data_IF_194442625233
#
_entry.id   IF_194442625233
#
_cell.length_a   1.000
_cell.length_b   1.000
_cell.length_c   1.000
_cell.angle_alpha   90.00
_cell.angle_beta   90.00
_cell.angle_gamma   90.00
#
_symmetry.space_group_name_H-M   'P 1'
#
loop_
_entity.id
_entity.type
_entity.pdbx_description
1 polymer ?
#
# COMPACT_ATOMS: atom_id res chain seq x y z
N UNK A 1 -21.32 7.92 -9.07
CA UNK A 1 -20.15 8.62 -9.12
C UNK A 1 -19.61 8.62 -10.63
N UNK A 2 -19.34 10.30 -10.93
CA UNK A 2 -18.73 10.53 -12.17
C UNK A 2 -17.39 10.04 -13.26
N UNK A 3 -17.21 9.06 -13.79
CA UNK A 3 -16.10 8.32 -14.40
C UNK A 3 -15.13 8.65 -14.88
N UNK A 4 -14.50 9.44 -14.78
CA UNK A 4 -13.37 10.13 -15.07
C UNK A 4 -12.43 9.44 -14.78
N UNK A 5 -11.11 9.62 -15.37
CA UNK A 5 -10.00 8.49 -15.34
C UNK A 5 -8.96 9.54 -14.55
N UNK A 6 -8.88 10.94 -15.01
CA UNK A 6 -7.64 12.08 -14.47
C UNK A 6 -8.09 13.44 -14.03
N UNK A 7 -7.44 14.06 -13.35
CA UNK A 7 -8.38 15.55 -13.24
C UNK A 7 -6.83 16.80 -13.43
N UNK A 8 -6.61 17.51 -14.13
CA UNK A 8 -5.36 17.86 -14.28
C UNK A 8 -6.06 19.75 -13.51
N UNK A 9 -5.03 20.31 -13.02
CA UNK A 9 -5.24 21.89 -13.09
C UNK A 9 -3.78 22.47 -13.86
N UNK A 10 -4.39 23.51 -14.59
CA UNK A 10 -3.50 24.12 -15.27
C UNK A 10 -3.49 25.62 -15.53
N UNK A 11 -2.79 26.77 -15.73
CA UNK A 11 -3.34 28.29 -16.61
C UNK A 11 -4.38 28.35 -17.04
N UNK A 12 -4.44 27.53 -17.79
CA UNK A 12 -5.37 27.44 -18.79
C UNK A 12 -6.24 26.11 -19.15
N UNK A 13 -7.32 26.20 -19.85
CA UNK A 13 -7.94 24.98 -20.54
C UNK A 13 -7.30 23.79 -21.07
N UNK A 14 -6.81 24.34 -21.84
CA UNK A 14 -5.57 24.03 -23.26
C UNK A 14 -4.79 23.54 -22.45
N UNK A 15 -3.86 23.99 -21.53
CA UNK A 15 -2.58 23.48 -20.73
C UNK A 15 -3.00 22.29 -20.28
N UNK A 16 -4.17 22.42 -19.25
CA UNK A 16 -4.71 21.26 -19.06
C UNK A 16 -5.16 20.02 -19.55
N UNK A 17 -5.81 20.23 -20.72
CA UNK A 17 -6.09 19.20 -21.70
C UNK A 17 -4.65 18.20 -22.31
N UNK A 18 -3.44 19.26 -22.68
CA UNK A 18 -2.21 18.99 -23.14
C UNK A 18 -1.36 18.02 -21.83
N UNK A 19 -1.16 18.82 -20.47
CA UNK A 19 -0.71 17.79 -19.48
C UNK A 19 -1.70 16.92 -19.54
N UNK A 20 -2.82 16.33 -19.74
CA UNK A 20 -3.68 15.14 -19.42
C UNK A 20 -3.28 14.28 -20.09
N UNK A 21 -3.17 14.88 -21.44
CA UNK A 21 -2.61 13.58 -22.96
C UNK A 21 -1.58 13.35 -22.76
N UNK A 22 -0.15 14.32 -22.41
CA UNK A 22 0.98 13.68 -22.16
C UNK A 22 1.33 13.00 -21.13
N UNK A 23 0.90 13.46 -19.73
CA UNK A 23 0.85 12.57 -18.55
C UNK A 23 0.24 11.31 -18.77
N UNK A 24 -0.86 10.53 -19.71
CA UNK A 24 -1.56 9.81 -19.69
C UNK A 24 -1.04 8.93 -21.04
N UNK A 25 -0.20 9.65 -21.60
CA UNK A 25 -0.08 8.99 -23.07
C UNK A 25 -1.53 8.53 -23.75
N UNK A 26 -2.07 9.98 -23.66
CA UNK A 26 -3.28 9.92 -24.86
C UNK A 26 -3.35 10.51 -25.49
N UNK A 27 -4.08 10.03 -26.78
CA UNK A 27 -4.08 10.71 -27.52
C UNK A 27 -5.73 11.46 -27.71
N UNK A 28 -6.02 12.60 -28.49
CA UNK A 28 -7.19 13.71 -28.05
C UNK A 28 -8.38 12.76 -28.71
N UNK A 29 -8.57 11.81 -29.22
CA UNK A 29 -9.85 11.08 -29.80
C UNK A 29 -9.76 9.86 -28.88
N UNK A 30 -9.32 9.60 -28.18
CA UNK A 30 -9.34 8.64 -26.74
C UNK A 30 -10.32 9.46 -25.51
N UNK A 31 -10.17 10.75 -25.38
CA UNK A 31 -10.73 11.27 -24.24
C UNK A 31 -11.21 12.23 -24.27
N UNK A 32 -12.35 12.66 -23.62
CA UNK A 32 -13.06 13.94 -23.52
C UNK A 32 -12.91 14.43 -22.27
N UNK A 33 -12.86 16.13 -23.13
CA UNK A 33 -12.65 16.91 -21.53
C UNK A 33 -13.87 17.61 -20.98
N UNK A 34 -14.23 17.69 -19.42
CA UNK A 34 -15.00 18.24 -19.00
C UNK A 34 -14.55 19.54 -18.44
N UNK A 35 -14.73 20.87 -19.02
CA UNK A 35 -14.21 21.65 -17.65
C UNK A 35 -14.71 21.58 -16.64
N UNK A 36 -14.44 21.44 -15.43
CA UNK A 36 -15.01 21.85 -13.79
C UNK A 36 -14.75 23.09 -13.38
N UNK A 37 -13.39 24.06 -13.98
CA UNK A 37 -13.73 25.45 -13.80
C UNK A 37 -12.85 25.91 -14.81
N UNK A 38 -13.41 27.09 -15.80
CA UNK A 38 -12.76 27.35 -17.06
C UNK A 38 -11.11 28.45 -16.54
N UNK A 39 -10.88 28.49 -15.13
CA UNK A 39 -10.26 29.78 -14.27
C UNK A 39 -10.69 31.36 -14.71
N UNK A 40 -10.42 31.95 -14.19
CA UNK A 40 -10.69 33.00 -14.39
C UNK A 40 -9.36 34.26 -14.07
N UNK A 41 -9.37 34.89 -15.73
CA UNK A 41 -8.33 35.86 -15.77
C UNK A 41 -8.49 36.80 -15.03
N UNK A 42 -7.59 37.57 -14.03
CA UNK A 42 -7.80 38.57 -13.53
C UNK A 42 -7.49 39.55 -14.00
N UNK A 43 -8.95 40.69 -14.11
CA UNK A 43 -9.15 41.64 -15.05
C UNK A 43 -8.32 42.73 -13.61
N UNK A 44 -7.98 44.47 -14.27
CA UNK A 44 -7.24 45.22 -13.01
C UNK A 44 -6.79 44.39 -11.84
N UNK A 45 -5.65 44.02 -11.48
CA UNK A 45 -4.95 43.95 -10.91
C UNK A 45 -4.73 43.45 -9.46
N UNK A 46 -6.72 42.78 -9.15
CA UNK A 46 -6.68 43.10 -7.80
C UNK A 46 -7.30 41.36 -7.70
N UNK A 47 -7.86 40.67 -8.92
CA UNK A 47 -8.10 38.97 -8.94
C UNK A 47 -7.12 38.06 -8.45
N UNK A 48 -7.75 37.27 -7.69
CA UNK A 48 -7.15 35.78 -8.06
C UNK A 48 -7.10 34.98 -9.12
N UNK A 49 -5.58 34.43 -9.51
CA UNK A 49 -5.79 33.85 -10.94
C UNK A 49 -5.78 32.28 -10.08
N UNK A 50 -7.51 32.29 -10.64
CA UNK A 50 -8.13 30.66 -10.42
C UNK A 50 -7.64 29.70 -11.65
N UNK A 51 -6.69 28.73 -11.26
CA UNK A 51 -6.30 27.99 -12.72
C UNK A 51 -8.01 27.04 -13.00
N UNK A 52 -7.72 26.96 -14.56
CA UNK A 52 -8.62 25.53 -14.91
C UNK A 52 -8.53 24.54 -14.72
N UNK A 53 -9.51 23.53 -14.56
CA UNK A 53 -9.28 22.59 -14.11
C UNK A 53 -10.28 21.62 -15.01
N UNK A 54 -9.79 20.55 -15.71
CA UNK A 54 -10.28 19.48 -16.50
C UNK A 54 -10.19 18.39 -15.64
N UNK A 55 -11.25 17.78 -16.18
CA UNK A 55 -11.87 16.15 -16.13
C UNK A 55 -11.66 14.98 -17.28
N UNK A 56 -11.13 14.54 -17.56
CA UNK A 56 -10.58 13.48 -18.67
C UNK A 56 -11.63 12.27 -18.35
N UNK A 57 -12.43 12.28 -19.41
CA UNK A 57 -13.51 10.75 -19.33
C UNK A 57 -12.75 9.55 -20.87
N UNK A 58 -12.84 8.95 -19.98
CA UNK A 58 -12.76 7.31 -21.95
C UNK A 58 -13.77 7.77 -22.82
N UNK A 59 -13.69 7.71 -23.83
CA UNK A 59 -14.46 7.67 -24.60
C UNK A 59 -14.41 6.59 -25.49
N UNK A 60 -12.73 5.84 -25.84
CA UNK A 60 -12.72 4.65 -26.67
C UNK A 60 -13.31 3.41 -25.73
N UNK A 61 -13.96 2.43 -25.92
CA UNK A 61 -14.07 1.53 -25.27
C UNK A 61 -12.94 0.53 -24.99
N UNK A 62 -12.13 0.56 -26.06
CA UNK A 62 -11.08 -0.28 -26.26
C UNK A 62 -9.50 -0.03 -25.51
N UNK A 63 -9.67 1.64 -24.85
CA UNK A 63 -8.40 2.12 -24.13
C UNK A 63 -7.73 0.87 -22.86
N UNK A 64 -6.37 0.46 -23.27
CA UNK A 64 -5.74 0.12 -22.75
C UNK A 64 -5.97 0.01 -20.94
N UNK A 65 -5.94 -0.94 -20.20
CA UNK A 65 -6.02 -0.98 -18.82
C UNK A 65 -5.23 -0.34 -18.00
N UNK A 66 -3.69 -0.19 -18.89
CA UNK A 66 -2.60 0.06 -18.06
C UNK A 66 -2.84 1.47 -17.99
N UNK A 67 -3.58 2.36 -19.35
CA UNK A 67 -3.71 3.37 -19.46
C UNK A 67 -4.61 3.98 -18.44
N UNK A 68 -5.23 3.61 -18.01
CA UNK A 68 -6.89 4.13 -17.18
C UNK A 68 -5.96 3.50 -16.12
N UNK A 69 -5.51 2.73 -15.42
CA UNK A 69 -4.46 2.45 -14.11
C UNK A 69 -3.71 3.92 -13.71
N UNK A 70 -2.96 3.99 -14.90
CA UNK A 70 -2.19 4.85 -15.04
C UNK A 70 -2.88 6.55 -14.40
N UNK A 71 -3.83 6.86 -15.12
CA UNK A 71 -4.52 7.96 -14.32
C UNK A 71 -5.28 7.93 -13.25
N UNK A 72 -5.83 6.70 -12.80
CA UNK A 72 -7.15 6.72 -11.48
C UNK A 72 -5.80 6.43 -10.83
N UNK A 73 -4.06 5.90 -10.70
CA UNK A 73 -3.34 5.84 -9.29
C UNK A 73 -2.71 7.55 -9.22
N UNK A 74 -2.37 8.41 -10.04
CA UNK A 74 -2.01 9.55 -10.26
C UNK A 74 -2.93 10.30 -9.44
N UNK A 75 -4.30 10.12 -9.79
CA UNK A 75 -5.47 10.93 -9.62
C UNK A 75 -5.40 11.00 -8.31
N UNK A 76 -5.55 9.76 -7.46
CA UNK A 76 -5.96 8.71 -6.26
C UNK A 76 -5.16 9.72 -4.98
N UNK A 77 -3.47 10.03 -5.58
CA UNK A 77 -2.32 10.41 -5.28
C UNK A 77 -2.40 11.89 -4.87
N UNK A 78 -2.73 12.57 -5.73
CA UNK A 78 -2.53 14.13 -6.31
C UNK A 78 -3.94 14.55 -5.01
N UNK A 79 -5.08 13.73 -5.43
CA UNK A 79 -6.48 13.95 -4.74
C UNK A 79 -6.10 13.74 -2.59
N UNK A 80 -4.84 12.91 -2.40
CA UNK A 80 -4.48 13.03 -1.31
C UNK A 80 -3.43 14.21 -1.15
N UNK A 81 -2.99 14.87 -1.75
CA UNK A 81 -2.12 15.86 -1.83
C UNK A 81 -0.52 15.26 -1.74
N UNK A 82 -0.57 14.57 -2.88
CA UNK A 82 0.99 13.85 -3.18
C UNK A 82 1.02 14.06 -4.24
N UNK A 83 2.71 14.35 -4.68
CA UNK A 83 3.20 14.27 -6.17
C UNK A 83 3.97 13.26 -6.45
N UNK A 84 3.37 12.33 -7.28
CA UNK A 84 3.74 10.98 -7.49
C UNK A 84 4.20 10.75 -9.26
N UNK A 85 4.98 9.84 -9.21
CA UNK A 85 5.10 9.58 -10.87
C UNK A 85 4.80 8.18 -10.98
N UNK A 86 4.27 7.61 -11.91
CA UNK A 86 4.50 5.90 -12.42
C UNK A 86 5.72 5.83 -12.82
N UNK A 87 6.91 5.19 -12.56
CA UNK A 87 7.90 4.86 -12.94
C UNK A 87 8.07 3.69 -13.69
N UNK A 88 7.12 2.82 -13.54
CA UNK A 88 6.99 1.49 -14.27
C UNK A 88 5.59 0.65 -13.71
N UNK A 89 5.31 -0.07 -15.33
CA UNK A 89 3.96 -0.71 -15.25
C UNK A 89 3.98 -2.02 -15.73
N UNK A 90 3.77 -3.14 -15.50
CA UNK A 90 3.72 -5.03 -16.37
C UNK A 90 2.73 -5.74 -15.50
N UNK A 91 2.11 -6.07 -16.92
CA UNK A 91 1.25 -7.43 -16.79
C UNK A 91 1.79 -8.53 -16.34
N UNK A 92 2.30 -9.39 -14.81
CA UNK A 92 2.42 -10.49 -14.59
C UNK A 92 1.64 -11.33 -14.24
N UNK A 93 1.11 -12.66 -14.45
CA UNK A 93 0.04 -14.00 -13.87
C UNK A 93 -1.55 -12.64 -13.39
N UNK A 94 -1.88 -11.82 -15.22
CA UNK A 94 -2.98 -11.82 -14.87
C UNK A 94 -2.82 -10.33 -13.44
N UNK A 95 -2.21 -10.15 -13.10
CA UNK A 95 -2.08 -8.49 -12.23
C UNK A 95 -1.00 -7.51 -12.85
N UNK A 96 -1.87 -6.71 -12.81
CA UNK A 96 -0.96 -5.08 -13.21
C UNK A 96 0.15 -4.57 -12.03
N UNK A 97 1.46 -5.27 -12.39
CA UNK A 97 2.07 -3.90 -11.23
C UNK A 97 2.22 -2.59 -11.39
N UNK A 98 2.12 -2.07 -10.52
CA UNK A 98 2.40 -0.27 -11.00
C UNK A 98 3.67 0.40 -9.72
N UNK A 99 4.65 0.42 -10.17
CA UNK A 99 5.61 0.87 -9.80
C UNK A 99 6.02 2.66 -9.51
N UNK A 100 5.80 3.34 -8.44
CA UNK A 100 5.35 4.78 -8.08
C UNK A 100 6.44 5.59 -7.85
N UNK A 101 6.94 6.32 -7.82
CA UNK A 101 8.46 7.23 -7.43
C UNK A 101 7.39 8.53 -6.75
N UNK A 102 7.80 8.99 -5.74
CA UNK A 102 7.18 10.19 -5.09
C UNK A 102 8.58 10.69 -4.26
N UNK A 103 8.49 12.14 -3.93
CA UNK A 103 9.55 12.54 -2.92
C UNK A 103 8.23 12.23 -1.26
N UNK A 104 7.21 12.72 -1.32
CA UNK A 104 6.45 11.93 -0.02
C UNK A 104 6.25 10.51 -0.08
N UNK A 105 6.91 9.57 -0.73
CA UNK A 105 7.23 8.30 -0.10
C UNK A 105 6.52 7.53 0.87
N UNK A 106 7.07 8.34 2.13
CA UNK A 106 6.60 7.99 3.42
C UNK A 106 5.44 7.92 3.97
N UNK A 107 4.50 8.77 3.58
CA UNK A 107 3.42 9.00 3.46
C UNK A 107 2.54 8.12 2.80
N UNK A 108 2.98 7.50 1.82
CA UNK A 108 2.03 6.89 0.79
C UNK A 108 2.70 5.29 1.27
N UNK A 109 3.60 5.17 1.88
CA UNK A 109 3.83 3.88 2.79
C UNK A 109 2.87 3.81 3.88
N UNK A 110 3.16 4.70 4.85
CA UNK A 110 2.10 4.61 5.95
C UNK A 110 3.15 3.69 7.12
N UNK A 111 2.22 3.44 7.84
CA UNK A 111 3.07 2.74 9.16
C UNK A 111 2.89 0.94 8.99
N UNK A 112 3.92 0.73 8.59
CA UNK A 112 3.99 -0.57 7.93
C UNK A 112 3.66 -0.77 6.76
N UNK A 113 3.47 -0.22 5.86
CA UNK A 113 2.54 -0.38 4.27
C UNK A 113 1.31 -0.70 4.69
N UNK A 114 1.29 -0.09 5.76
CA UNK A 114 -0.92 0.03 5.95
C UNK A 114 -1.63 1.06 5.11
N UNK A 115 -0.73 2.27 4.88
CA UNK A 115 -1.64 3.49 3.78
C UNK A 115 -1.63 2.50 2.16
N UNK A 116 -0.16 2.50 2.10
CA UNK A 116 -0.06 1.68 0.53
C UNK A 116 -1.02 0.57 0.06
N UNK A 117 -1.04 -0.32 1.59
CA UNK A 117 -2.39 -1.37 1.53
C UNK A 117 -4.00 -0.55 1.14
N UNK A 118 -4.38 0.39 1.76
CA UNK A 118 -5.32 1.04 1.92
C UNK A 118 -5.81 1.25 0.34
N UNK A 119 -4.25 1.81 -0.35
CA UNK A 119 -4.72 2.52 -1.41
C UNK A 119 -4.62 1.98 -2.37
N UNK A 120 -3.68 0.90 -2.68
CA UNK A 120 -3.95 -0.29 -3.84
C UNK A 120 -5.32 -1.13 -3.24
N UNK A 121 -6.00 -0.99 -2.57
CA UNK A 121 -7.30 -1.60 -2.08
C UNK A 121 -8.50 -0.53 -3.22
N UNK A 122 -8.60 0.69 -2.45
CA UNK A 122 -9.29 1.46 -2.87
C UNK A 122 -8.80 1.64 -4.80
N UNK A 123 -7.68 1.65 -5.18
CA UNK A 123 -7.45 1.47 -6.59
C UNK A 123 -8.04 -0.07 -7.35
N UNK A 124 -8.09 -1.03 -6.94
CA UNK A 124 -8.66 -2.16 -7.57
C UNK A 124 -10.14 -2.25 -7.55
N UNK A 125 -10.90 -1.19 -6.02
CA UNK A 125 -12.39 -0.98 -6.56
C UNK A 125 -12.62 -0.04 -7.71
N UNK A 126 -12.10 1.14 -7.81
CA UNK A 126 -12.21 1.87 -9.00
C UNK A 126 -11.91 1.87 -10.09
N UNK A 127 -10.63 0.78 -10.80
CA UNK A 127 -10.27 0.15 -11.80
C UNK A 127 -11.38 -0.85 -12.09
N UNK A 128 -11.77 -1.64 -10.86
CA UNK A 128 -12.14 -3.14 -11.38
C UNK A 128 -13.93 -2.93 -12.12
N UNK A 129 -14.43 -1.51 -11.16
CA UNK A 129 -15.51 -0.78 -12.34
C UNK A 129 -15.60 -0.22 -13.66
N UNK A 130 -13.79 -0.12 -14.06
CA UNK A 130 -13.76 0.87 -15.63
C UNK A 130 -12.95 -0.30 -16.20
N UNK A 131 -12.51 -1.44 -16.19
CA UNK A 131 -11.83 -2.63 -16.65
C UNK A 131 -12.82 -3.52 -17.05
N UNK A 132 -13.52 -4.26 -17.70
CA UNK A 132 -13.89 -5.69 -18.05
C UNK A 132 -13.34 -6.72 -17.77
N UNK A 133 -12.03 -7.09 -17.06
CA UNK A 133 -11.24 -7.90 -17.51
C UNK A 133 -11.05 -8.39 -16.06
N UNK A 134 -11.42 -7.59 -15.01
CA UNK A 134 -11.28 -8.52 -13.27
C UNK A 134 -9.55 -8.61 -13.23
N UNK A 135 -8.49 -7.63 -13.67
CA UNK A 135 -7.14 -7.40 -13.28
C UNK A 135 -6.97 -6.57 -12.10
N UNK A 136 -6.10 -7.66 -11.76
CA UNK A 136 -6.01 -6.59 -9.86
C UNK A 136 -4.66 -5.78 -9.99
N UNK A 137 -4.35 -4.97 -9.50
CA UNK A 137 -3.54 -4.23 -9.11
C UNK A 137 -2.70 -4.21 -8.02
N UNK A 138 -0.92 -4.34 -8.84
CA UNK A 138 -0.74 -4.08 -7.60
C UNK A 138 0.15 -2.91 -7.21
N UNK A 139 0.27 -2.41 -6.18
CA UNK A 139 1.19 -0.91 -5.82
C UNK A 139 2.08 -1.35 -5.19
N UNK A 140 3.38 -1.01 -5.87
CA UNK A 140 4.66 -0.96 -5.08
C UNK A 140 5.02 0.66 -5.19
N UNK A 141 6.03 1.35 -4.25
CA UNK A 141 6.32 2.51 -4.13
C UNK A 141 8.07 2.16 -3.25
N UNK A 142 9.03 2.71 -4.42
CA UNK A 142 10.38 2.39 -4.09
C UNK A 142 10.83 0.90 -3.59
N UNK A 143 10.07 -0.08 -4.30
CA UNK A 143 10.40 -1.65 -3.63
C UNK A 143 10.06 -1.75 -2.63
N UNK A 144 9.09 -1.06 -1.62
CA UNK A 144 8.88 -0.93 0.19
C UNK A 144 8.67 -2.30 0.18
N UNK A 145 7.88 -3.05 -0.63
CA UNK A 145 7.76 -4.52 -0.21
C UNK A 145 8.71 -5.21 0.03
N UNK A 146 9.48 -5.49 -0.40
CA UNK A 146 10.57 -6.29 -0.71
C UNK A 146 11.43 -5.58 0.22
N UNK A 147 11.55 -4.41 0.33
CA UNK A 147 12.65 -3.64 1.55
C UNK A 147 11.93 -4.62 3.02
N UNK A 148 10.32 -3.94 3.36
CA UNK A 148 10.15 -4.93 4.43
C UNK A 148 10.33 -5.83 4.83
N UNK A 149 9.94 -6.81 3.63
CA UNK A 149 10.27 -8.29 4.03
C UNK A 149 11.47 -8.84 4.83
N UNK A 150 12.77 -7.83 4.00
CA UNK A 150 14.35 -8.15 4.68
C UNK A 150 14.02 -7.98 5.85
N UNK A 151 13.59 -6.43 6.15
CA UNK A 151 13.43 -5.67 7.47
C UNK A 151 13.08 -6.93 8.77
N UNK A 152 11.72 -7.57 8.35
CA UNK A 152 11.36 -8.68 9.10
C UNK A 152 11.77 -9.92 9.85
N UNK A 153 12.76 -10.35 8.14
CA UNK A 153 13.50 -11.37 8.48
C UNK A 153 15.10 -10.94 9.19
N UNK A 154 15.40 -9.77 9.48
CA UNK A 154 16.44 -9.48 10.42
C UNK A 154 15.58 -8.62 11.31
N UNK A 155 14.91 -8.43 11.77
CA UNK A 155 14.56 -8.32 12.86
C UNK A 155 14.03 -9.52 13.59
N UNK A 156 13.55 -11.10 12.71
CA UNK A 156 13.31 -12.15 13.74
C UNK A 156 14.17 -12.70 14.11
N UNK A 157 15.34 -12.46 13.30
CA UNK A 157 17.07 -12.93 13.39
C UNK A 157 17.58 -12.61 14.52
N UNK A 158 17.38 -10.94 14.72
CA UNK A 158 18.03 -10.32 15.77
C UNK A 158 17.45 -10.47 17.34
N UNK A 159 15.96 -10.69 17.30
CA UNK A 159 15.34 -10.93 18.18
C UNK A 159 15.26 -12.53 18.74
N UNK A 160 15.61 -13.31 17.62
CA UNK A 160 16.20 -14.71 18.17
C UNK A 160 17.19 -14.79 18.60
N UNK A 161 18.21 -14.35 18.15
CA UNK A 161 19.54 -14.18 18.73
C UNK A 161 19.32 -13.48 20.40
N UNK A 162 19.00 -12.74 20.36
CA UNK A 162 18.52 -12.14 21.67
C UNK A 162 17.74 -12.91 22.91
N UNK A 163 16.99 -13.83 22.46
CA UNK A 163 16.23 -14.54 22.87
C UNK A 163 16.57 -16.11 22.89
N UNK A 164 17.76 -16.32 22.67
CA UNK A 164 18.42 -17.69 22.70
C UNK A 164 19.66 -16.88 23.73
N UNK A 165 20.00 -16.05 23.68
CA UNK A 165 20.99 -15.57 24.61
C UNK A 165 20.99 -15.43 26.31
N UNK A 166 19.63 -14.36 26.48
CA UNK A 166 18.91 -14.30 27.56
C UNK A 166 18.44 -15.37 28.37
N UNK A 167 17.11 -16.51 27.35
CA UNK A 167 16.44 -17.21 27.53
C UNK A 167 15.16 -16.30 28.15
N UNK A 168 14.90 -15.65 27.78
CA UNK A 168 14.04 -14.87 27.81
C UNK A 168 13.03 -14.66 26.93
N UNK A 169 11.66 -14.97 26.63
CA UNK A 169 10.61 -14.94 25.49
C UNK A 169 10.57 -13.40 24.83
N UNK A 170 9.92 -13.36 23.70
CA UNK A 170 9.87 -12.13 23.25
C UNK A 170 8.50 -12.03 22.61
N UNK A 171 7.87 -10.83 22.63
CA UNK A 171 6.70 -10.42 22.16
C UNK A 171 7.04 -9.47 21.00
N UNK A 172 7.02 -9.47 19.59
CA UNK A 172 6.80 -8.72 18.79
C UNK A 172 5.92 -7.68 18.81
N UNK A 173 5.91 -6.57 18.21
CA UNK A 173 4.90 -5.70 17.61
C UNK A 173 3.56 -6.05 16.67
N UNK A 174 2.71 -5.93 16.83
CA UNK A 174 1.23 -6.44 15.88
C UNK A 174 1.51 -6.68 14.31
N UNK A 175 1.26 -7.34 13.91
CA UNK A 175 1.83 -7.63 12.28
C UNK A 175 0.67 -8.35 11.06
N UNK A 176 0.68 -7.94 10.22
CA UNK A 176 -0.60 -8.66 9.13
C UNK A 176 -0.41 -10.15 9.25
N UNK A 177 -1.14 -11.05 8.82
CA UNK A 177 -0.09 -12.68 8.56
C UNK A 177 0.52 -12.52 7.95
N UNK A 178 0.65 -12.19 6.47
CA UNK A 178 2.02 -12.29 5.81
C UNK A 178 3.04 -12.11 6.49
N UNK A 179 3.61 -10.71 6.83
CA UNK A 179 4.40 -10.52 7.84
C UNK A 179 4.93 -11.43 9.00
N UNK A 180 3.74 -12.33 9.97
CA UNK A 180 3.71 -13.23 10.63
C UNK A 180 4.40 -14.44 10.02
N UNK A 181 3.73 -14.42 8.76
CA UNK A 181 4.66 -15.63 7.58
C UNK A 181 6.01 -15.92 7.47
N UNK A 182 6.26 -14.30 7.26
CA UNK A 182 8.10 -14.38 7.19
C UNK A 182 8.76 -14.56 8.29
N UNK A 183 8.36 -13.79 9.24
CA UNK A 183 9.27 -13.88 10.78
C UNK A 183 9.02 -15.92 10.55
N UNK A 184 7.78 -16.53 11.03
CA UNK A 184 7.92 -17.41 11.13
C UNK A 184 8.86 -18.72 10.52
N UNK A 185 8.59 -18.22 8.99
CA UNK A 185 9.72 -19.17 8.11
C UNK A 185 10.78 -19.02 8.12
N UNK A 186 11.02 -17.48 8.57
CA UNK A 186 12.75 -16.82 8.85
C UNK A 186 13.39 -17.73 9.71
N UNK A 187 12.82 -18.24 10.97
CA UNK A 187 13.24 -19.04 11.72
C UNK A 187 12.75 -20.39 12.44
N UNK A 188 12.21 -20.95 11.08
CA UNK A 188 11.78 -22.35 11.11
C UNK A 188 12.47 -23.51 11.21
N UNK A 189 13.75 -22.70 10.87
CA UNK A 189 15.35 -23.71 10.92
C UNK A 189 15.91 -23.13 12.13
N UNK A 190 15.74 -22.70 12.94
CA UNK A 190 16.46 -22.30 13.65
C UNK A 190 16.44 -22.97 15.29
N UNK A 191 17.25 -24.37 15.79
CA UNK A 191 17.04 -25.35 17.36
C UNK A 191 16.91 -24.53 18.11
N UNK A 192 17.41 -22.86 18.49
CA UNK A 192 17.39 -22.34 19.77
C UNK A 192 16.16 -21.78 20.24
N UNK A 193 15.22 -21.29 19.04
CA UNK A 193 14.20 -20.74 19.42
C UNK A 193 13.32 -21.26 18.51
N UNK A 194 11.70 -21.00 19.20
CA UNK A 194 10.38 -21.28 18.29
C UNK A 194 9.29 -20.14 18.16
N UNK A 195 8.64 -20.02 17.17
CA UNK A 195 7.94 -18.64 17.02
C UNK A 195 6.25 -19.22 16.85
N UNK A 196 5.47 -18.33 17.73
CA UNK A 196 4.02 -18.71 17.75
C UNK A 196 3.55 -17.39 17.42
N UNK A 197 2.45 -17.42 17.00
CA UNK A 197 1.54 -15.90 16.79
C UNK A 197 0.41 -16.38 17.83
N UNK A 198 -0.04 -15.19 18.66
CA UNK A 198 -0.74 -15.04 20.13
C UNK A 198 -1.56 -13.74 19.74
N UNK A 199 -2.29 -13.66 19.98
CA UNK A 199 -3.78 -12.67 19.60
C UNK A 199 -4.69 -12.77 18.48
N UNK A 200 -5.46 -11.57 18.61
CA UNK A 200 -6.69 -11.96 17.86
C UNK A 200 -6.83 -11.02 16.51
N UNK A 201 -7.15 -11.22 15.66
CA UNK A 201 -7.43 -10.11 14.54
C UNK A 201 -6.54 -9.31 14.13
N UNK A 202 -6.27 -7.96 13.86
CA UNK A 202 -5.30 -7.09 13.35
C UNK A 202 -4.49 -7.03 14.67
N UNK A 203 -4.46 -7.34 15.88
CA UNK A 203 -3.52 -7.09 17.19
C UNK A 203 -2.97 -8.64 17.45
N UNK A 204 -2.53 -9.75 16.80
CA UNK A 204 -2.36 -10.13 16.37
C UNK A 204 -0.65 -10.25 16.19
N UNK A 205 0.02 -10.87 16.90
CA UNK A 205 1.74 -10.45 17.10
C UNK A 205 2.17 -12.28 17.48
N UNK A 206 3.83 -11.59 16.85
CA UNK A 206 4.08 -13.17 17.20
C UNK A 206 5.29 -12.90 18.45
N UNK A 207 5.13 -14.21 19.12
CA UNK A 207 6.28 -14.45 20.21
C UNK A 207 7.43 -14.97 20.02
N UNK A 208 8.50 -14.83 19.95
CA UNK A 208 9.78 -15.82 19.87
C UNK A 208 9.90 -16.08 21.18
N UNK A 209 10.44 -17.63 21.95
CA UNK A 209 10.30 -18.31 22.88
C UNK A 209 11.66 -19.49 22.69
N UNK A 210 12.74 -19.14 23.40
CA UNK A 210 13.60 -20.22 23.84
C UNK A 210 13.17 -22.02 23.56
N UNK A 211 13.83 -22.12 22.94
CA UNK A 211 13.34 -23.70 22.75
C UNK A 211 13.32 -24.64 23.87
N UNK A 212 13.94 -24.54 24.82
CA UNK A 212 14.47 -25.49 26.33
C UNK A 212 12.67 -24.57 26.78
N UNK A 213 12.10 -23.52 26.51
CA UNK A 213 10.71 -23.96 27.02
C UNK A 213 9.34 -23.87 26.50
N UNK A 214 9.37 -24.58 25.08
CA UNK A 214 8.47 -24.80 24.22
C UNK A 214 7.59 -25.83 25.05
N UNK A 215 7.78 -26.55 25.54
CA UNK A 215 6.31 -27.04 26.27
C UNK A 215 5.45 -26.21 27.13
N UNK A 216 6.38 -25.53 27.96
CA UNK A 216 5.21 -24.50 29.08
C UNK A 216 4.32 -23.78 27.82
N UNK A 217 4.39 -23.35 26.79
CA UNK A 217 3.52 -23.16 25.57
C UNK A 217 2.98 -23.90 24.81
N UNK A 218 3.07 -25.41 24.97
CA UNK A 218 1.81 -25.75 24.09
C UNK A 218 0.75 -26.38 25.62
N UNK A 219 1.53 -26.26 26.63
CA UNK A 219 0.30 -26.45 27.59
C UNK A 219 -0.56 -25.64 28.05
N UNK A 220 -0.43 -24.17 27.75
CA UNK A 220 -1.33 -23.15 28.18
C UNK A 220 -2.27 -23.18 26.84
N UNK A 221 -2.47 -23.46 25.64
CA UNK A 221 -3.57 -23.82 24.75
C UNK A 221 -4.08 -24.82 24.72
N UNK A 222 -3.56 -25.83 24.98
CA UNK A 222 -4.65 -27.09 24.79
C UNK A 222 -5.30 -26.65 26.49
N UNK A 223 -4.97 -25.93 27.27
CA UNK A 223 -5.94 -25.43 28.67
C UNK A 223 -6.94 -24.38 27.98
N UNK A 224 -6.90 -24.01 26.93
CA UNK A 224 -8.22 -22.72 26.55
C UNK A 224 -8.03 -21.89 26.79
N UNK A 225 -8.72 -20.53 26.48
CA UNK A 225 -8.39 -18.82 26.97
C UNK A 225 -9.05 -18.83 28.16
N UNK A 226 -10.04 -19.36 28.87
CA UNK A 226 -10.81 -19.29 30.18
C UNK A 226 -9.90 -19.33 31.72
N UNK A 227 -8.53 -19.06 31.16
CA UNK A 227 -7.77 -18.85 32.63
C UNK A 227 -6.73 -17.80 32.27
N UNK A 228 -7.49 -16.82 33.67
CA UNK A 228 -6.42 -15.42 34.00
C UNK A 228 -5.45 -15.75 34.02
N UNK A 229 -4.36 -16.54 33.55
CA UNK A 229 -2.86 -16.91 34.16
C UNK A 229 -1.93 -15.92 32.91
N UNK A 230 -2.74 -15.63 31.69
CA UNK A 230 -1.66 -14.89 31.06
C UNK A 230 -1.42 -13.63 31.26
N UNK A 231 -1.84 -13.15 32.37
CA UNK A 231 -1.06 -11.87 33.67
C UNK A 231 -0.38 -12.46 34.40
N UNK A 232 -0.60 -13.23 35.11
CA UNK A 232 0.46 -13.91 36.72
C UNK A 232 1.46 -14.46 35.90
N UNK A 233 2.12 -14.70 34.93
CA UNK A 233 3.47 -15.44 35.03
C UNK A 233 4.80 -14.51 35.20
N UNK A 234 4.91 -13.87 35.74
CA UNK A 234 5.50 -13.27 36.28
C UNK A 234 7.10 -13.82 36.63
N UNK A 235 7.86 -13.80 34.70
CA UNK A 235 8.66 -14.31 34.49
C UNK A 235 10.38 -13.30 35.26
N UNK A 236 10.70 -13.80 36.66
CA UNK A 236 12.42 -12.82 36.89
C UNK A 236 13.47 -13.54 35.89
#
# INVERSE_FOLDING_TARGET
MENYIFEAEAKSKSEAEEYTLKTLRLNSDEVRFETVDSGKGGFFGISQKKPAIVRAYVISRDLPAEKIIHGVVLTVLKKMGIEAEVVGMGDVDGKIYVEVASKESGLVIGKRGSTLDAIQFILNLMVDSKIRHGRKIVLDIESYRDKRELSLVRLGKSVAATVAKTGKSKLLEPMNPFERRIIHMALQENEKVFTRSEGNGTYKKVRIIPMKDKHKYKDVVEKGPNNDLLEEVNFE
#
